data_IF_344980776467
#
_entry.id   IF_344980776467
#
_cell.length_a   1.000
_cell.length_b   1.000
_cell.length_c   1.000
_cell.angle_alpha   90.00
_cell.angle_beta   90.00
_cell.angle_gamma   90.00
#
_symmetry.space_group_name_H-M   'P 1'
#
loop_
_entity.id
_entity.type
_entity.pdbx_description
1 polymer ?
#
# COMPACT_ATOMS: atom_id res chain seq x y z
N UNK A 1 3.82 -19.04 24.52
CA UNK A 1 2.37 -18.62 24.04
C UNK A 1 2.56 -17.25 23.04
N UNK A 2 2.88 -17.67 22.23
CA UNK A 2 3.15 -16.35 21.05
C UNK A 2 2.06 -15.30 21.00
N UNK A 3 3.03 -13.82 20.16
CA UNK A 3 1.81 -12.71 20.24
C UNK A 3 1.24 -12.53 19.29
N UNK A 4 -0.37 -12.41 19.31
CA UNK A 4 -1.14 -12.71 17.76
C UNK A 4 0.12 -11.97 16.70
N UNK A 5 0.33 -11.14 17.13
CA UNK A 5 1.57 -10.42 15.59
C UNK A 5 2.07 -11.25 15.09
N UNK A 6 2.87 -12.06 16.00
CA UNK A 6 3.88 -13.21 15.38
C UNK A 6 3.40 -14.53 14.71
N UNK A 7 1.67 -14.62 15.06
CA UNK A 7 1.00 -15.60 14.21
C UNK A 7 0.98 -14.76 12.96
N UNK A 8 0.70 -13.70 12.71
CA UNK A 8 0.18 -13.11 11.18
C UNK A 8 1.05 -12.97 10.24
N UNK A 9 2.04 -12.51 11.06
CA UNK A 9 3.45 -12.83 10.36
C UNK A 9 4.11 -14.15 9.76
N UNK A 10 3.85 -15.30 10.49
CA UNK A 10 4.62 -16.53 10.22
C UNK A 10 3.54 -17.31 9.35
N UNK A 11 1.98 -16.74 9.17
CA UNK A 11 1.33 -17.11 8.47
C UNK A 11 1.63 -16.93 6.96
N UNK A 12 2.04 -15.64 6.78
CA UNK A 12 2.44 -15.34 5.33
C UNK A 12 3.79 -15.74 4.63
N UNK A 13 4.74 -16.51 5.51
CA UNK A 13 5.58 -17.38 5.23
C UNK A 13 5.19 -18.35 4.08
N UNK A 14 4.45 -18.81 4.58
CA UNK A 14 3.46 -19.93 3.85
C UNK A 14 2.88 -19.59 2.41
N UNK A 15 2.94 -18.48 2.17
CA UNK A 15 2.46 -17.36 0.87
C UNK A 15 3.83 -17.18 -0.05
N UNK A 16 4.07 -16.26 0.72
CA UNK A 16 5.75 -15.41 0.07
C UNK A 16 6.84 -16.07 0.35
N UNK A 17 7.28 -16.93 1.51
CA UNK A 17 8.54 -17.04 1.59
C UNK A 17 9.13 -16.81 2.49
N UNK A 18 9.92 -17.09 3.58
CA UNK A 18 10.91 -16.55 4.91
C UNK A 18 11.43 -15.31 4.17
N UNK A 19 12.21 -15.58 2.96
CA UNK A 19 13.06 -14.20 2.21
C UNK A 19 12.51 -12.80 2.21
N UNK A 20 10.80 -12.67 1.29
CA UNK A 20 10.19 -12.15 1.68
C UNK A 20 9.72 -11.61 2.63
N UNK A 21 9.36 -12.19 3.58
CA UNK A 21 8.86 -11.96 5.15
C UNK A 21 10.14 -11.13 6.00
N UNK A 22 11.30 -11.89 5.97
CA UNK A 22 12.49 -11.04 6.40
C UNK A 22 12.79 -9.97 6.11
N UNK A 23 12.73 -9.69 4.97
CA UNK A 23 12.90 -8.07 3.95
C UNK A 23 11.51 -7.26 4.62
N UNK A 24 10.80 -7.74 4.53
CA UNK A 24 10.05 -6.76 4.86
C UNK A 24 9.43 -6.50 6.49
N UNK A 25 10.39 -7.01 7.35
CA UNK A 25 10.21 -7.01 8.85
C UNK A 25 11.30 -6.57 8.56
N UNK A 26 12.59 -6.24 8.09
CA UNK A 26 13.39 -5.51 8.14
C UNK A 26 13.35 -3.86 7.68
N UNK A 27 12.41 -4.08 6.45
CA UNK A 27 12.03 -2.55 6.15
C UNK A 27 10.76 -1.85 7.28
N UNK A 28 10.00 -2.67 7.90
CA UNK A 28 9.45 -2.18 8.73
C UNK A 28 10.10 -1.33 10.26
N UNK A 29 11.29 -2.65 10.41
CA UNK A 29 12.11 -2.26 11.45
C UNK A 29 12.95 -0.88 11.09
N UNK A 30 13.54 -0.44 9.73
CA UNK A 30 13.80 0.70 9.38
C UNK A 30 12.69 2.01 9.49
N UNK A 31 12.26 1.69 9.34
CA UNK A 31 10.86 3.04 9.14
C UNK A 31 10.47 3.39 10.34
N UNK A 32 11.24 2.43 11.51
CA UNK A 32 10.91 2.53 12.80
C UNK A 32 9.38 1.72 13.21
N UNK A 33 8.57 0.74 12.59
CA UNK A 33 6.95 0.66 12.66
C UNK A 33 7.24 -0.68 13.01
N UNK A 34 6.34 -0.85 14.00
CA UNK A 34 6.34 -2.15 14.50
C UNK A 34 4.87 -3.26 14.37
N UNK A 35 4.04 -2.83 13.73
CA UNK A 35 2.85 -3.07 13.27
C UNK A 35 3.11 -4.77 12.45
N UNK A 36 2.11 -5.33 12.71
CA UNK A 36 1.84 -6.61 11.94
C UNK A 36 1.21 -6.14 10.61
N UNK A 37 0.17 -5.51 10.33
CA UNK A 37 -0.23 -4.69 9.16
C UNK A 37 0.79 -3.62 8.25
N UNK A 38 1.75 -3.34 8.83
CA UNK A 38 2.56 -2.88 8.21
C UNK A 38 3.79 -3.53 7.33
N UNK A 39 3.98 -4.73 7.93
CA UNK A 39 5.01 -5.84 7.33
C UNK A 39 3.75 -6.42 6.73
N UNK A 40 2.57 -6.50 7.11
CA UNK A 40 1.88 -7.46 5.93
C UNK A 40 1.33 -6.34 4.66
N UNK A 41 1.40 -5.14 4.78
CA UNK A 41 1.65 -4.10 3.60
C UNK A 41 2.66 -4.24 2.71
N UNK A 42 3.85 -4.00 3.28
CA UNK A 42 4.57 -4.15 2.40
C UNK A 42 4.95 -5.72 1.66
N UNK A 43 4.94 -6.78 2.36
CA UNK A 43 4.49 -8.08 1.95
C UNK A 43 3.64 -7.84 0.66
N UNK A 44 2.37 -7.36 1.00
CA UNK A 44 1.81 -7.18 -0.69
C UNK A 44 2.17 -6.33 -1.65
N UNK A 45 2.50 -5.18 -1.29
CA UNK A 45 3.31 -4.32 -2.62
C UNK A 45 4.10 -5.37 -3.33
N UNK A 46 5.44 -6.13 -2.74
CA UNK A 46 6.14 -7.19 -3.31
C UNK A 46 5.03 -7.82 -4.25
N UNK A 47 3.89 -8.51 -4.07
CA UNK A 47 2.98 -9.71 -5.00
C UNK A 47 2.18 -8.75 -5.93
N UNK A 48 2.33 -7.41 -5.60
CA UNK A 48 1.90 -6.83 -6.93
C UNK A 48 2.60 -6.76 -8.00
N UNK A 49 1.81 -6.97 -9.08
CA UNK A 49 2.12 -7.07 -10.65
C UNK A 49 3.30 -5.73 -10.52
N UNK A 50 4.53 -6.16 -11.65
CA UNK A 50 5.07 -4.63 -12.10
C UNK A 50 4.16 -3.60 -12.82
N UNK A 51 4.34 -2.39 -12.68
CA UNK A 51 3.73 -0.77 -13.17
C UNK A 51 3.76 -1.75 -14.57
N UNK A 52 2.07 -1.53 -15.06
CA UNK A 52 1.95 -1.63 -16.21
C UNK A 52 3.00 -0.64 -17.51
N UNK A 53 3.07 -0.84 -18.68
CA UNK A 53 3.93 0.35 -19.20
C UNK A 53 3.23 1.10 -19.42
N UNK A 54 3.25 2.24 -19.07
CA UNK A 54 2.70 3.73 -19.36
C UNK A 54 2.47 4.21 -20.97
N UNK A 55 1.25 4.44 -20.89
CA UNK A 55 0.17 4.11 -22.43
C UNK A 55 0.37 5.69 -22.76
N UNK A 56 1.00 5.67 -23.54
CA UNK A 56 0.99 7.00 -24.30
C UNK A 56 -0.09 7.71 -24.94
N UNK A 57 -0.69 8.77 -24.16
CA UNK A 57 -1.82 9.51 -24.49
C UNK A 57 -2.19 9.99 -25.65
N UNK A 58 -2.80 9.98 -26.50
CA UNK A 58 -2.62 10.24 -27.82
C UNK A 58 -3.23 11.68 -27.82
N UNK A 59 -2.69 12.51 -28.54
CA UNK A 59 -3.35 13.79 -28.26
C UNK A 59 -5.00 14.10 -28.55
N UNK A 60 -5.74 13.36 -29.09
CA UNK A 60 -6.88 13.32 -29.17
C UNK A 60 -7.77 13.27 -27.98
N UNK A 61 -6.87 12.03 -27.02
CA UNK A 61 -7.56 12.52 -25.44
C UNK A 61 -6.96 13.44 -24.52
N UNK A 62 -6.67 14.40 -24.91
CA UNK A 62 -6.62 15.51 -24.10
C UNK A 62 -7.74 16.08 -23.72
N UNK A 63 -7.94 16.47 -22.02
CA UNK A 63 -9.05 17.38 -21.65
C UNK A 63 -9.06 18.31 -21.48
N UNK A 64 -10.07 19.19 -22.15
CA UNK A 64 -9.77 20.91 -22.31
C UNK A 64 -10.66 21.28 -21.20
N UNK A 65 -10.49 20.36 -20.07
CA UNK A 65 -10.50 21.15 -18.28
C UNK A 65 -10.61 19.48 -17.62
N UNK A 66 -9.07 19.83 -16.94
CA UNK A 66 -8.78 18.94 -16.22
C UNK A 66 -9.47 19.07 -14.84
N UNK A 67 -9.74 17.62 -14.47
CA UNK A 67 -10.79 18.33 -13.17
C UNK A 67 -9.74 18.68 -12.11
N UNK A 68 -10.49 19.46 -10.99
CA UNK A 68 -9.81 20.07 -9.96
C UNK A 68 -10.11 19.02 -8.75
N UNK A 69 -9.18 18.47 -8.22
CA UNK A 69 -9.32 18.23 -7.01
C UNK A 69 -9.34 18.76 -5.63
N UNK A 70 -10.71 19.34 -5.70
CA UNK A 70 -11.55 20.45 -4.36
C UNK A 70 -11.32 19.09 -3.50
N UNK A 71 -10.38 19.04 -2.27
CA UNK A 71 -11.08 18.94 -1.03
C UNK A 71 -11.59 19.36 -0.17
N UNK A 72 -11.55 20.99 -0.30
CA UNK A 72 -12.57 21.85 0.55
C UNK A 72 -14.12 21.68 0.62
N UNK A 73 -14.14 21.85 -1.01
CA UNK A 73 -15.90 20.83 -1.29
C UNK A 73 -16.39 19.75 -0.35
N UNK A 74 -15.51 18.31 -0.17
CA UNK A 74 -15.19 17.72 1.03
C UNK A 74 -15.25 17.82 2.41
N UNK A 75 -14.10 18.53 2.72
CA UNK A 75 -14.25 19.19 4.21
C UNK A 75 -15.40 20.07 4.37
N UNK A 76 -16.31 20.23 3.58
CA UNK A 76 -17.49 21.60 4.05
C UNK A 76 -18.66 20.33 4.15
N UNK A 77 -18.99 19.15 3.81
CA UNK A 77 -19.89 18.14 3.27
C UNK A 77 -19.34 17.21 5.17
N UNK A 78 -18.16 17.26 5.15
CA UNK A 78 -17.44 16.58 6.50
C UNK A 78 -17.57 16.81 7.76
N UNK A 79 -17.85 18.38 7.50
CA UNK A 79 -17.98 19.64 8.93
C UNK A 79 -19.88 19.39 8.87
N UNK A 80 -20.68 19.17 8.03
CA UNK A 80 -21.81 19.03 8.28
C UNK A 80 -22.82 18.36 9.32
N UNK A 81 -23.27 18.81 10.55
CA UNK A 81 -23.88 18.16 11.62
C UNK A 81 -24.93 16.91 11.48
#
# INVERSE_FOLDING_TARGET
>A
MGSPVMVEILTAVLGDGLSAVEAACAEALREGVHSADVVLNILARQREPPTPVPLLTPESLRLRHEPVADCARYDSLRRAP
#
